data_IF_715208325558
#
_entry.id   IF_715208325558
#
_cell.length_a   1.000
_cell.length_b   1.000
_cell.length_c   1.000
_cell.angle_alpha   90.00
_cell.angle_beta   90.00
_cell.angle_gamma   90.00
#
_symmetry.space_group_name_H-M   'P 1'
#
loop_
_entity.id
_entity.type
_entity.pdbx_description
1 polymer ?
#
# COMPACT_ATOMS: atom_id res chain seq x y z
N UNK A 1 22.52 -12.72 -3.67
CA UNK A 1 22.15 -11.02 -4.14
C UNK A 1 20.32 -11.37 -3.07
N UNK A 2 20.33 -10.56 -2.36
CA UNK A 2 18.92 -10.24 -1.27
C UNK A 2 18.47 -9.40 -2.10
N UNK A 3 16.89 -9.71 -3.15
CA UNK A 3 16.15 -8.67 -3.36
C UNK A 3 15.59 -7.91 -2.42
N UNK A 4 15.89 -7.00 -1.80
CA UNK A 4 14.73 -6.18 -1.06
C UNK A 4 13.51 -5.70 -1.36
N UNK A 5 12.60 -6.58 -1.48
CA UNK A 5 11.18 -6.33 -1.98
C UNK A 5 10.55 -5.63 -1.32
N UNK A 6 11.01 -4.68 -1.14
CA UNK A 6 10.40 -3.20 -0.27
C UNK A 6 9.50 -2.34 -1.58
N UNK A 7 8.59 -1.95 -0.89
CA UNK A 7 7.67 -0.73 -1.71
C UNK A 7 8.41 0.40 -1.48
N UNK A 8 8.44 0.74 -3.00
CA UNK A 8 9.10 2.51 -2.99
C UNK A 8 7.61 3.36 -3.17
N UNK A 9 7.53 4.52 -2.64
CA UNK A 9 6.63 5.15 -3.00
C UNK A 9 5.50 5.68 -4.29
N UNK A 10 6.56 5.31 -5.36
CA UNK A 10 6.06 4.88 -6.76
C UNK A 10 5.14 3.92 -6.66
N UNK A 11 5.58 2.71 -6.13
CA UNK A 11 5.05 1.95 -6.36
C UNK A 11 4.05 1.54 -5.23
N UNK A 12 4.25 2.13 -4.24
CA UNK A 12 2.82 2.27 -3.39
C UNK A 12 1.40 3.18 -4.19
N UNK A 13 1.66 4.21 -4.42
CA UNK A 13 0.99 4.76 -5.94
C UNK A 13 0.01 3.90 -6.68
N UNK A 14 1.53 2.83 -7.54
CA UNK A 14 0.79 1.70 -8.61
C UNK A 14 -0.15 0.89 -7.81
N UNK A 15 0.24 0.10 -6.52
CA UNK A 15 -0.40 -0.66 -6.12
C UNK A 15 -1.83 0.01 -5.45
N UNK A 16 -2.04 1.38 -5.13
CA UNK A 16 -3.62 2.10 -4.72
C UNK A 16 -4.10 2.23 -6.09
N UNK A 17 -3.61 2.45 -7.33
CA UNK A 17 -4.25 2.77 -8.16
C UNK A 17 -5.04 1.23 -9.02
N UNK A 18 -4.06 0.29 -8.73
CA UNK A 18 -4.32 -1.05 -9.32
C UNK A 18 -5.52 -1.87 -8.43
N UNK A 19 -5.45 -1.84 -7.38
CA UNK A 19 -6.32 -1.87 -5.92
C UNK A 19 -8.13 -1.44 -6.39
N UNK A 20 -7.72 0.16 -6.77
CA UNK A 20 -9.12 0.83 -6.96
C UNK A 20 -9.67 0.26 -8.49
N UNK A 21 -8.97 -0.11 -9.51
CA UNK A 21 -9.28 -0.44 -10.40
C UNK A 21 -9.88 -2.10 -10.39
N UNK A 22 -9.29 -2.33 -9.33
CA UNK A 22 -10.03 -4.34 -8.88
C UNK A 22 -11.13 -4.03 -8.32
N UNK A 23 -11.52 -3.04 -7.65
CA UNK A 23 -13.00 -2.20 -7.33
C UNK A 23 -13.92 -2.30 -8.38
N UNK A 24 -13.43 -1.68 -9.41
CA UNK A 24 -14.22 -1.39 -10.70
C UNK A 24 -13.64 -0.39 -12.01
N UNK A 25 -14.34 -0.65 -13.02
CA UNK A 25 -13.70 0.82 -14.13
C UNK A 25 -14.07 2.16 -13.60
N UNK A 26 -13.05 2.93 -14.12
CA UNK A 26 -13.00 4.82 -13.22
C UNK A 26 -12.75 5.44 -14.44
N UNK A 27 -13.06 6.44 -14.31
CA UNK A 27 -13.02 7.69 -15.15
C UNK A 27 -11.40 8.14 -14.40
N UNK A 28 -10.45 8.39 -15.52
CA UNK A 28 -8.72 8.77 -14.76
C UNK A 28 -9.18 10.05 -13.60
N UNK A 29 -9.63 10.67 -13.87
CA UNK A 29 -10.05 12.36 -12.95
C UNK A 29 -10.65 11.94 -11.64
N UNK A 30 -11.43 10.71 -11.76
CA UNK A 30 -11.65 10.28 -10.34
C UNK A 30 -11.13 9.32 -9.99
N UNK A 31 -9.92 8.90 -9.90
CA UNK A 31 -8.95 8.02 -9.88
C UNK A 31 -8.03 8.53 -9.16
N UNK A 32 -7.36 9.77 -9.93
CA UNK A 32 -6.52 10.54 -9.15
C UNK A 32 -6.94 11.47 -8.32
N UNK A 33 -8.51 11.85 -8.39
CA UNK A 33 -8.76 12.89 -7.10
C UNK A 33 -8.22 11.62 -6.00
N UNK A 34 -9.17 10.29 -6.30
CA UNK A 34 -9.11 9.94 -4.63
C UNK A 34 -8.07 9.14 -4.07
N UNK A 35 -6.51 8.58 -5.00
CA UNK A 35 -5.10 8.50 -4.59
C UNK A 35 -4.71 9.62 -4.58
N UNK A 36 -5.56 11.09 -4.85
CA UNK A 36 -4.67 12.08 -4.27
C UNK A 36 -5.26 12.75 -2.64
N UNK A 37 -6.61 12.22 -2.49
CA UNK A 37 -7.19 12.54 -1.05
C UNK A 37 -6.44 11.47 -0.05
N UNK A 38 -6.24 9.99 -0.51
CA UNK A 38 -6.18 9.19 0.66
C UNK A 38 -4.83 9.37 0.89
N UNK A 39 -3.96 9.30 -0.47
CA UNK A 39 -2.43 9.70 -0.01
C UNK A 39 -1.92 10.99 0.80
N UNK A 40 -2.96 12.41 0.56
CA UNK A 40 -2.25 13.30 1.06
C UNK A 40 -2.82 12.90 2.70
N UNK A 41 -3.73 12.13 3.38
CA UNK A 41 -4.76 11.99 4.12
C UNK A 41 -3.70 11.23 5.16
N UNK A 42 -2.94 10.51 4.54
CA UNK A 42 -2.59 9.58 4.95
C UNK A 42 -0.57 9.71 5.60
N UNK A 43 -0.22 10.52 4.52
CA UNK A 43 1.24 11.25 4.84
C UNK A 43 1.42 12.15 4.73
N UNK A 44 0.51 13.17 4.51
CA UNK A 44 0.38 14.56 3.92
C UNK A 44 1.05 14.70 2.57
N UNK A 45 1.23 16.12 2.16
CA UNK A 45 0.91 16.66 0.93
C UNK A 45 1.80 16.68 0.21
N UNK A 46 3.28 15.98 0.69
CA UNK A 46 4.20 16.33 -0.10
C UNK A 46 5.00 15.56 -0.96
N UNK A 47 3.85 14.34 -1.69
CA UNK A 47 4.38 13.41 -2.90
C UNK A 47 2.80 13.81 -3.74
N UNK A 48 3.67 14.75 -4.80
CA UNK A 48 3.02 15.00 -6.38
C UNK A 48 3.89 13.68 -6.89
N UNK A 49 3.39 12.92 -7.13
CA UNK A 49 3.73 11.49 -7.73
C UNK A 49 2.76 10.83 -8.27
N UNK A 50 1.61 11.29 -8.32
CA UNK A 50 0.22 10.25 -9.10
C UNK A 50 0.50 10.66 -10.28
N UNK A 51 0.73 11.97 -11.03
CA UNK A 51 0.04 12.29 -12.74
C UNK A 51 1.40 11.23 -13.23
N UNK A 52 2.32 11.13 -13.54
CA UNK A 52 3.62 10.63 -13.81
C UNK A 52 3.38 9.01 -13.79
N UNK A 53 2.80 8.30 -12.18
CA UNK A 53 2.54 7.17 -11.80
C UNK A 53 1.37 6.78 -13.02
N UNK A 54 0.43 6.95 -12.97
CA UNK A 54 -0.58 6.71 -13.52
C UNK A 54 -0.65 6.60 -15.06
N UNK A 55 0.51 7.35 -15.66
CA UNK A 55 0.22 7.55 -16.89
C UNK A 55 1.44 5.97 -17.52
N UNK A 56 2.44 6.12 -16.44
CA UNK A 56 3.31 4.78 -16.53
C UNK A 56 2.65 3.84 -16.47
N UNK A 57 1.29 3.91 -15.83
CA UNK A 57 0.76 2.18 -15.17
C UNK A 57 0.05 2.36 -17.06
N UNK A 58 -0.72 3.04 -17.29
CA UNK A 58 -1.15 2.84 -18.96
C UNK A 58 -0.04 2.52 -19.73
N UNK A 59 0.92 2.99 -20.37
CA UNK A 59 1.84 3.08 -20.80
C UNK A 59 2.28 1.51 -21.06
N UNK A 60 2.87 0.82 -19.75
CA UNK A 60 3.03 -0.19 -19.34
C UNK A 60 2.00 -1.44 -19.61
N UNK A 61 0.86 -0.82 -20.12
CA UNK A 61 -0.32 -2.02 -20.19
C UNK A 61 -0.92 -2.93 -18.95
N UNK A 62 -0.94 -2.15 -17.70
CA UNK A 62 -1.23 -2.80 -16.63
C UNK A 62 -3.10 -1.96 -16.50
N UNK A 63 -3.03 -1.03 -17.13
CA UNK A 63 -4.43 -0.40 -17.56
C UNK A 63 -4.86 0.06 -18.82
N UNK A 64 -5.94 -0.08 -19.15
CA UNK A 64 -6.17 0.50 -20.99
C UNK A 64 -7.70 0.41 -20.89
N UNK A 65 -7.76 1.85 -21.68
CA UNK A 65 -8.98 2.29 -22.08
C UNK A 65 -10.00 1.51 -21.82
N UNK A 66 -11.04 1.82 -21.28
CA UNK A 66 -12.25 0.61 -21.43
C UNK A 66 -13.05 0.72 -22.48
N UNK A 67 -13.28 1.46 -23.60
CA UNK A 67 -13.60 1.43 -25.05
C UNK A 67 -12.69 0.36 -25.97
N UNK A 68 -11.40 0.61 -25.68
CA UNK A 68 -10.21 -0.74 -26.47
C UNK A 68 -10.31 -1.50 -25.93
N UNK A 69 -10.36 -2.36 -27.39
CA UNK A 69 -9.81 -4.17 -27.32
C UNK A 69 -8.61 -4.42 -26.69
N UNK A 70 -8.72 -5.10 -26.14
CA UNK A 70 -7.72 -5.63 -25.27
C UNK A 70 -6.72 -5.82 -26.38
N UNK A 71 -4.98 -4.72 -25.73
CA UNK A 71 -3.94 -4.53 -26.53
C UNK A 71 -3.08 -4.20 -27.29
N UNK A 72 -4.36 -2.78 -27.49
CA UNK A 72 -3.96 -1.35 -27.75
C UNK A 72 -3.02 -0.78 -26.65
N UNK A 73 -1.90 -0.17 -26.91
CA UNK A 73 -1.04 0.78 -26.30
C UNK A 73 -1.80 1.71 -26.27
N UNK A 74 -2.15 2.61 -25.57
CA UNK A 74 -2.44 4.26 -25.41
C UNK A 74 -1.46 5.33 -25.40
N UNK A 75 -0.77 5.71 -26.21
CA UNK A 75 -0.17 7.06 -26.27
C UNK A 75 -0.21 7.95 -25.27
N UNK A 76 0.73 8.96 -24.27
CA UNK A 76 0.76 9.83 -23.34
C UNK A 76 -0.49 10.67 -23.39
N UNK A 77 -0.75 11.01 -24.82
CA UNK A 77 -1.57 12.23 -25.15
C UNK A 77 -3.21 11.80 -25.46
N UNK A 78 -3.48 10.97 -24.91
CA UNK A 78 -4.65 10.11 -25.74
C UNK A 78 -5.40 10.17 -24.00
N UNK A 79 -4.96 10.11 -22.97
CA UNK A 79 -5.72 10.36 -21.09
C UNK A 79 -6.19 11.36 -21.21
N UNK A 80 -7.51 11.89 -20.56
CA UNK A 80 -8.12 12.92 -20.49
C UNK A 80 -8.88 12.18 -19.09
N UNK A 81 -9.58 13.44 -18.65
CA UNK A 81 -9.81 12.89 -17.31
C UNK A 81 -11.46 12.31 -17.28
N UNK A 82 -11.88 12.55 -18.12
CA UNK A 82 -13.15 11.46 -18.46
C UNK A 82 -12.96 10.33 -18.97
N UNK A 83 -11.37 9.93 -19.17
CA UNK A 83 -11.27 8.75 -19.72
C UNK A 83 -11.54 7.62 -18.80
N UNK A 84 -12.17 6.39 -18.92
CA UNK A 84 -12.49 5.60 -17.91
C UNK A 84 -11.40 4.27 -18.56
N UNK A 85 -10.91 3.82 -17.55
CA UNK A 85 -9.52 3.35 -16.97
C UNK A 85 -10.51 1.90 -16.74
N UNK A 86 -9.62 0.42 -17.32
CA UNK A 86 -9.57 -0.79 -16.78
C UNK A 86 -8.62 -1.66 -16.69
N UNK A 87 -8.32 -2.54 -15.66
CA UNK A 87 -7.56 -2.96 -15.16
C UNK A 87 -7.39 -4.10 -16.00
N UNK A 88 -5.94 -4.81 -16.71
CA UNK A 88 -5.03 -5.82 -17.45
C UNK A 88 -5.01 -6.82 -16.12
N UNK A 89 -4.68 -8.25 -17.11
CA UNK A 89 -4.46 -9.36 -16.74
C UNK A 89 -3.25 -8.75 -16.17
N UNK A 90 -2.29 -8.43 -17.28
CA UNK A 90 -1.03 -7.99 -16.81
C UNK A 90 -0.98 -7.23 -15.48
N UNK A 91 -2.10 -5.88 -15.28
CA UNK A 91 -2.38 -5.14 -14.00
C UNK A 91 -2.93 -5.87 -12.67
N UNK A 92 -3.83 -7.02 -12.77
CA UNK A 92 -3.87 -8.17 -11.57
C UNK A 92 -2.68 -8.57 -11.10
N UNK A 93 -1.66 -9.04 -12.18
CA UNK A 93 -0.88 -9.79 -11.62
C UNK A 93 0.50 -8.85 -10.98
N UNK A 94 0.15 -7.52 -11.42
CA UNK A 94 1.42 -6.58 -10.59
C UNK A 94 0.79 -6.33 -9.35
N UNK A 95 -0.85 -6.23 -9.40
CA UNK A 95 -1.22 -6.02 -8.08
C UNK A 95 -0.65 -6.95 -7.01
N UNK A 96 -0.78 -7.91 -7.04
CA UNK A 96 -0.76 -9.42 -6.33
C UNK A 96 0.70 -9.67 -6.15
N UNK A 97 1.65 -8.99 -7.04
CA UNK A 97 3.06 -9.06 -6.65
C UNK A 97 3.37 -8.03 -5.74
N UNK A 98 2.77 -6.69 -6.05
CA UNK A 98 2.74 -5.78 -4.68
C UNK A 98 2.08 -5.89 -3.90
N UNK A 99 1.38 -6.58 -3.52
CA UNK A 99 0.35 -7.30 -2.28
C UNK A 99 1.27 -8.25 -1.31
N UNK A 100 2.13 -8.77 -2.14
CA UNK A 100 3.02 -9.69 -1.47
C UNK A 100 4.16 -9.37 -1.33
N UNK A 101 4.81 -8.04 -1.61
CA UNK A 101 6.16 -7.41 -1.37
C UNK A 101 5.78 -7.20 0.26
N UNK A 102 7.17 -7.21 1.01
CA UNK A 102 7.68 -7.06 2.13
C UNK A 102 6.84 -5.60 2.59
N UNK A 103 6.71 -5.42 4.43
CA UNK A 103 6.97 -4.05 4.69
C UNK A 103 7.87 -3.52 5.21
N UNK A 104 8.63 -2.67 5.63
CA UNK A 104 9.94 -2.16 5.72
C UNK A 104 10.06 -2.28 6.90
N UNK A 105 10.60 -2.22 8.13
CA UNK A 105 10.87 -1.58 9.62
C UNK A 105 12.32 -1.04 9.31
N UNK A 106 12.37 0.42 10.04
CA UNK A 106 11.08 0.87 10.86
C UNK A 106 10.38 1.67 10.15
N UNK A 107 8.87 1.32 10.62
CA UNK A 107 7.75 2.15 10.22
C UNK A 107 7.37 3.78 9.99
N UNK A 108 8.01 4.39 9.00
CA UNK A 108 7.92 5.69 8.38
C UNK A 108 6.68 6.23 7.85
N UNK A 109 6.08 7.18 7.61
CA UNK A 109 4.98 7.57 6.62
C UNK A 109 4.75 6.83 5.75
N UNK A 110 5.29 6.28 4.81
CA UNK A 110 5.90 5.69 3.37
C UNK A 110 5.16 4.30 3.95
N UNK A 111 5.74 2.92 4.71
CA UNK A 111 5.04 2.32 5.62
C UNK A 111 3.88 2.13 5.63
N UNK A 112 3.52 3.26 6.93
CA UNK A 112 1.97 3.40 6.99
C UNK A 112 1.33 3.53 5.98
N UNK A 113 1.11 4.21 4.98
CA UNK A 113 0.50 4.18 3.91
C UNK A 113 0.36 2.78 2.88
N UNK A 114 1.85 1.78 2.97
CA UNK A 114 1.73 0.39 2.47
C UNK A 114 0.99 -0.31 3.48
N UNK A 115 1.16 -0.41 4.88
CA UNK A 115 -0.10 -0.93 5.44
C UNK A 115 -1.58 -0.57 5.27
N UNK A 116 -1.92 0.71 5.15
CA UNK A 116 -3.15 1.57 4.93
C UNK A 116 -3.55 0.44 3.89
N UNK A 117 -2.84 0.49 2.63
CA UNK A 117 -3.45 0.29 1.42
C UNK A 117 -3.40 -1.42 1.01
N UNK A 118 -2.52 -2.32 2.16
CA UNK A 118 -2.47 -3.39 2.17
C UNK A 118 -4.08 -3.93 2.98
N UNK A 119 -4.22 -3.24 3.91
CA UNK A 119 -5.71 -3.55 4.59
C UNK A 119 -6.60 -3.05 3.98
N UNK A 120 -6.96 -1.87 3.17
CA UNK A 120 -7.99 -1.70 2.30
C UNK A 120 -8.13 -2.57 1.36
N UNK A 121 -7.22 -3.29 0.78
CA UNK A 121 -6.97 -4.04 -0.40
C UNK A 121 -7.59 -5.95 -0.35
N UNK A 122 -7.01 -6.12 1.35
CA UNK A 122 -6.94 -7.42 1.28
C UNK A 122 -8.15 -8.23 1.53
N UNK A 123 -9.62 -7.67 1.26
CA UNK A 123 -10.09 -8.21 0.95
C UNK A 123 -10.89 -8.79 -0.44
N UNK A 124 -9.99 -8.14 -1.46
CA UNK A 124 -9.60 -8.77 -2.82
C UNK A 124 -8.78 -9.90 -3.11
N UNK A 125 -7.98 -10.65 -1.66
CA UNK A 125 -7.22 -11.42 -2.11
C UNK A 125 -8.03 -12.57 -1.64
N UNK A 126 -7.36 -14.00 -1.90
CA UNK A 126 -7.86 -15.22 -1.62
C UNK A 126 -7.76 -15.55 0.10
N UNK A 127 -8.27 -16.62 0.66
CA UNK A 127 -8.16 -16.49 2.33
C UNK A 127 -6.83 -16.58 2.34
N UNK A 128 -6.05 -17.75 1.93
CA UNK A 128 -4.57 -17.58 1.88
C UNK A 128 -3.76 -16.56 1.79
N UNK A 129 -3.86 -16.14 0.87
CA UNK A 129 -2.82 -14.69 0.74
C UNK A 129 -3.41 -13.73 1.52
N UNK A 130 -4.75 -13.89 2.33
CA UNK A 130 -4.55 -12.67 3.10
C UNK A 130 -4.24 -13.03 4.60
N UNK A 131 -4.23 -14.50 4.64
CA UNK A 131 -3.48 -15.05 6.31
C UNK A 131 -2.16 -14.71 6.09
N UNK A 132 -1.12 -14.62 4.70
CA UNK A 132 0.50 -14.58 4.57
C UNK A 132 0.37 -13.29 4.98
N UNK A 133 -0.57 -12.09 4.43
CA UNK A 133 -0.37 -10.84 4.55
C UNK A 133 -1.05 -10.48 5.79
N UNK A 134 -1.69 -10.67 6.24
CA UNK A 134 -1.62 -10.93 8.07
C UNK A 134 -1.17 -11.24 9.13
N UNK A 135 -0.26 -12.10 8.95
CA UNK A 135 1.22 -12.73 9.50
C UNK A 135 2.17 -12.07 9.49
N UNK A 136 2.64 -11.29 8.00
CA UNK A 136 3.84 -10.53 7.61
C UNK A 136 3.76 -9.04 8.57
N UNK A 137 2.25 -8.43 8.53
CA UNK A 137 1.99 -6.91 9.28
C UNK A 137 2.20 -7.78 10.56
N UNK A 138 2.12 -8.66 11.26
CA UNK A 138 2.55 -9.28 12.66
C UNK A 138 3.77 -9.21 13.08
N UNK A 139 4.38 -9.78 12.32
CA UNK A 139 5.86 -10.15 12.26
C UNK A 139 6.60 -8.72 12.31
N UNK A 140 6.08 -7.95 11.40
CA UNK A 140 6.96 -6.45 11.41
C UNK A 140 6.64 -5.78 13.02
N UNK A 141 5.28 -5.86 13.35
CA UNK A 141 5.26 -4.96 14.77
C UNK A 141 6.30 -5.88 15.63
N UNK A 142 6.32 -7.24 15.65
CA UNK A 142 7.06 -7.70 16.08
C UNK A 142 8.49 -7.53 16.64
N UNK A 143 8.89 -7.64 15.33
CA UNK A 143 10.56 -6.83 14.86
C UNK A 143 10.37 -5.17 15.59
N UNK A 144 9.52 -4.93 15.44
CA UNK A 144 9.93 -3.30 15.77
C UNK A 144 9.66 -3.25 17.40
N UNK A 145 8.73 -3.75 17.98
CA UNK A 145 8.60 -3.85 19.46
C UNK A 145 9.79 -4.49 19.94
N UNK A 146 10.59 -5.06 19.87
CA UNK A 146 11.87 -5.56 20.36
C UNK A 146 12.81 -4.67 20.22
N UNK A 147 12.67 -3.54 18.92
CA UNK A 147 13.68 -2.54 18.80
C UNK A 147 13.08 -1.23 19.91
N UNK A 148 12.01 -1.42 19.89
CA UNK A 148 11.55 -0.08 20.81
C UNK A 148 11.46 -0.67 22.63
N UNK A 149 11.75 -1.51 22.61
CA UNK A 149 11.38 -2.44 23.99
C UNK A 149 13.45 -2.34 24.36
N UNK A 150 14.22 -2.52 23.76
CA UNK A 150 15.37 -2.37 24.00
C UNK A 150 15.75 -0.48 24.30
N UNK A 151 15.39 0.25 23.05
CA UNK A 151 15.78 1.57 23.23
C UNK A 151 14.69 1.87 24.82
N UNK A 152 13.83 1.35 25.56
CA UNK A 152 12.73 2.02 26.71
C UNK A 152 13.33 1.31 27.31
N UNK A 153 14.53 -0.44 27.65
CA UNK A 153 15.01 -0.56 28.56
C UNK A 153 16.56 0.30 28.94
N UNK A 154 16.99 0.54 27.77
CA UNK A 154 18.54 1.76 27.95
C UNK A 154 17.75 3.20 28.65
N UNK A 155 16.47 3.78 27.73
CA UNK A 155 16.04 5.21 28.18
C UNK A 155 14.49 5.46 28.90
N UNK A 156 14.07 4.22 29.56
CA UNK A 156 13.07 4.42 30.49
C UNK A 156 12.70 5.33 31.30
N UNK A 157 13.31 6.26 31.49
CA UNK A 157 13.49 7.28 32.13
C UNK A 157 12.74 8.71 31.52
N UNK A 158 12.33 9.74 32.20
CA UNK A 158 11.64 10.72 31.90
C UNK A 158 10.83 11.04 30.69
N UNK A 159 10.79 12.21 30.37
CA UNK A 159 10.01 12.60 28.93
C UNK A 159 10.05 11.50 27.94
N UNK A 160 11.45 11.47 27.28
CA UNK A 160 11.50 10.02 26.57
C UNK A 160 11.33 9.14 27.45
N UNK A 161 11.62 7.88 27.97
CA UNK A 161 10.75 6.85 28.79
C UNK A 161 8.94 6.76 28.38
N UNK A 162 8.32 7.97 28.89
CA UNK A 162 7.07 8.28 29.11
C UNK A 162 6.48 8.20 27.32
N UNK A 163 7.24 8.69 26.02
CA UNK A 163 7.22 8.90 24.52
C UNK A 163 7.29 7.11 24.41
N UNK A 164 8.66 6.45 24.64
CA UNK A 164 8.65 5.32 24.60
C UNK A 164 7.67 4.50 24.86
N UNK A 165 6.99 4.50 26.21
CA UNK A 165 5.99 3.67 26.44
C UNK A 165 5.08 3.81 25.47
N UNK A 166 4.39 5.03 25.03
CA UNK A 166 2.88 5.00 24.45
C UNK A 166 3.44 4.50 23.44
N UNK A 167 4.64 4.66 22.40
CA UNK A 167 5.08 3.86 20.96
C UNK A 167 4.96 2.77 21.40
N UNK A 168 5.89 2.40 21.98
CA UNK A 168 5.41 0.48 22.60
C UNK A 168 3.69 -0.16 22.88
N UNK A 169 3.00 0.56 23.71
CA UNK A 169 1.58 0.05 23.56
C UNK A 169 1.02 0.22 22.33
N UNK A 170 1.13 1.60 21.85
CA UNK A 170 -0.03 1.87 20.06
C UNK A 170 0.86 0.60 19.16
N UNK A 171 2.03 0.06 19.18
CA UNK A 171 2.24 -0.97 18.11
C UNK A 171 2.11 -2.53 18.80
N UNK A 172 1.55 -2.65 20.45
CA UNK A 172 1.26 -3.65 20.35
C UNK A 172 -0.09 -3.76 20.62
N UNK A 173 -1.07 -2.79 20.86
CA UNK A 173 -2.04 -2.60 20.29
C UNK A 173 -2.56 -3.27 18.56
N UNK A 174 -1.62 -2.46 17.64
CA UNK A 174 -2.00 -2.89 16.38
C UNK A 174 -0.97 -4.19 15.69
N UNK A 175 -0.29 -4.97 16.48
CA UNK A 175 -0.17 -6.16 16.86
C UNK A 175 -0.99 -7.54 17.32
N UNK A 176 -1.66 -6.91 18.14
CA UNK A 176 -2.74 -8.16 18.68
C UNK A 176 -4.00 -7.89 17.43
N UNK A 177 -4.29 -6.29 16.94
CA UNK A 177 -5.21 -6.25 15.99
C UNK A 177 -5.02 -6.73 14.68
N UNK A 178 -3.69 -7.38 14.45
CA UNK A 178 -3.42 -7.83 12.82
C UNK A 178 -3.46 -9.54 13.23
N UNK A 179 -2.97 -10.30 14.59
CA UNK A 179 -3.32 -11.19 15.54
C UNK A 179 -4.66 -11.77 15.03
N UNK A 180 -5.83 -11.40 15.67
CA UNK A 180 -6.67 -11.02 15.45
C UNK A 180 -7.95 -11.28 14.56
N UNK A 181 -7.53 -10.64 13.55
CA UNK A 181 -7.92 -10.64 11.60
C UNK A 181 -7.27 -12.21 11.33
N UNK A 182 -6.20 -12.76 11.48
CA UNK A 182 -5.85 -14.29 11.32
C UNK A 182 -7.26 -15.10 11.66
N UNK A 183 -7.77 -14.61 12.88
CA UNK A 183 -8.37 -15.87 13.83
C UNK A 183 -9.75 -15.46 13.66
N UNK A 184 -10.44 -14.49 12.39
CA UNK A 184 -11.35 -14.39 12.27
C UNK A 184 -12.09 -14.51 10.71
N UNK A 185 -12.49 -16.19 10.97
CA UNK A 185 -12.95 -17.00 9.70
C UNK A 185 -14.55 -17.45 10.27
#
# INVERSE_FOLDING_TARGET
MYRDNTLIPTEAVRLAALGCLLEGERPYGELASELRYFIARMIGPSLDLLGTSLDLMCYEGLAVLAETTDGALVGPQAIKDATVLRITDAGREAFRVLMASNIRAPVNDVTKLVVALKLRFLPLLTDSERADQLEAMAEMCEQELVRLRDLQAAYGEGLLGRWLTDEVDALDARHAMFTSLQTTD
#
